data_IF_294479942355
#
_entry.id   IF_294479942355
#
_cell.length_a   1.000
_cell.length_b   1.000
_cell.length_c   1.000
_cell.angle_alpha   90.00
_cell.angle_beta   90.00
_cell.angle_gamma   90.00
#
_symmetry.space_group_name_H-M   'P 1'
#
loop_
_entity.id
_entity.type
_entity.pdbx_description
1 polymer ?
#
# COMPACT_ATOMS: atom_id res chain seq x y z
N UNK A 1 -8.85 -37.24 -5.21
CA UNK A 1 -7.69 -35.33 -5.42
C UNK A 1 -8.63 -34.52 -6.52
N UNK A 2 -8.43 -33.56 -5.80
CA UNK A 2 -9.58 -33.05 -6.00
C UNK A 2 -9.07 -31.97 -7.09
N UNK A 3 -10.27 -32.08 -8.44
CA UNK A 3 -11.10 -30.64 -9.40
C UNK A 3 -11.75 -29.80 -9.14
N UNK A 4 -10.98 -29.39 -8.12
CA UNK A 4 -11.50 -27.52 -8.10
C UNK A 4 -10.58 -27.16 -8.69
N UNK A 5 -11.63 -26.68 -9.99
CA UNK A 5 -10.65 -25.47 -10.47
C UNK A 5 -10.18 -24.00 -9.44
N UNK A 6 -9.59 -24.31 -9.02
CA UNK A 6 -9.04 -22.89 -7.74
C UNK A 6 -9.83 -21.51 -8.81
N UNK A 7 -10.71 -21.48 -9.01
CA UNK A 7 -11.34 -19.61 -9.40
C UNK A 7 -11.00 -19.03 -8.33
N UNK A 8 -9.51 -18.37 -8.22
CA UNK A 8 -8.93 -17.23 -7.22
C UNK A 8 -9.35 -16.10 -8.06
N UNK A 9 -10.74 -16.04 -9.03
CA UNK A 9 -10.85 -15.47 -9.44
C UNK A 9 -11.67 -14.06 -9.16
N UNK A 10 -10.61 -12.88 -8.21
CA UNK A 10 -11.28 -12.04 -8.04
C UNK A 10 -9.82 -11.24 -7.86
N UNK A 11 -9.47 -11.70 -6.76
CA UNK A 11 -8.10 -10.78 -6.39
C UNK A 11 -6.31 -11.28 -7.09
N UNK A 12 -6.63 -12.66 -7.04
CA UNK A 12 -5.07 -13.18 -8.34
C UNK A 12 -5.37 -12.78 -9.45
N UNK A 13 -6.35 -12.73 -10.12
CA UNK A 13 -6.40 -11.45 -11.22
C UNK A 13 -5.84 -10.09 -11.72
N UNK A 14 -6.17 -9.24 -10.13
CA UNK A 14 -5.09 -8.12 -9.91
C UNK A 14 -3.68 -8.20 -9.43
N UNK A 15 -3.14 -7.45 -10.28
CA UNK A 15 -1.49 -7.72 -10.19
C UNK A 15 -1.12 -7.21 -8.87
N UNK A 16 -0.59 -8.09 -8.15
CA UNK A 16 -0.31 -8.15 -6.87
C UNK A 16 0.23 -6.30 -6.61
N UNK A 17 1.15 -6.17 -7.68
CA UNK A 17 1.69 -4.77 -7.58
C UNK A 17 0.77 -3.40 -7.48
N UNK A 18 -0.24 -3.89 -8.22
CA UNK A 18 -1.81 -3.27 -8.33
C UNK A 18 -2.45 -2.72 -6.72
N UNK A 19 -2.65 -4.27 -6.32
CA UNK A 19 -2.94 -4.77 -5.10
C UNK A 19 -1.88 -3.19 -3.40
N UNK A 20 -0.90 -3.58 -4.07
CA UNK A 20 0.26 -2.64 -3.20
C UNK A 20 -0.43 -1.36 -3.17
N UNK A 21 -0.10 -0.85 -4.17
CA UNK A 21 -0.54 0.45 -4.93
C UNK A 21 -2.09 0.91 -4.45
N UNK A 22 -3.21 0.34 -4.71
CA UNK A 22 -4.16 0.42 -4.00
C UNK A 22 -4.55 0.69 -2.77
N UNK A 23 -3.49 -0.41 -1.69
CA UNK A 23 -3.48 -0.80 -0.58
C UNK A 23 -3.08 0.80 0.18
N UNK A 24 -1.75 1.03 -0.39
CA UNK A 24 -1.36 2.19 0.21
C UNK A 24 -1.57 3.78 -0.15
N UNK A 25 -2.57 3.43 -1.35
CA UNK A 25 -3.28 4.94 -1.70
C UNK A 25 -4.29 4.87 -0.24
N UNK A 26 -5.04 4.04 -0.14
CA UNK A 26 -6.38 3.93 0.25
C UNK A 26 -5.69 4.00 2.32
N UNK A 27 -4.79 3.00 2.03
CA UNK A 27 -4.16 3.42 3.90
C UNK A 27 -3.68 4.77 3.51
N UNK A 28 -3.05 5.70 3.27
CA UNK A 28 -2.49 6.99 3.12
C UNK A 28 -3.80 8.04 3.33
N UNK A 29 -5.04 7.79 2.92
CA UNK A 29 -6.38 8.77 2.99
C UNK A 29 -6.65 8.55 4.42
N UNK A 30 -6.67 6.77 4.69
CA UNK A 30 -7.42 6.16 5.88
C UNK A 30 -7.19 7.42 7.06
N UNK A 31 -5.30 7.12 7.10
CA UNK A 31 -4.60 7.64 7.96
C UNK A 31 -4.86 9.09 7.95
N UNK A 32 -4.75 10.36 6.81
CA UNK A 32 -5.25 11.20 6.96
C UNK A 32 -6.49 11.51 7.76
N UNK A 33 -7.34 11.28 7.23
CA UNK A 33 -9.04 11.50 8.17
C UNK A 33 -8.53 10.91 9.62
N UNK A 34 -8.08 9.56 9.44
CA UNK A 34 -8.37 9.19 11.35
C UNK A 34 -7.69 9.90 12.30
N UNK A 35 -6.08 10.46 11.65
CA UNK A 35 -5.01 11.45 12.94
C UNK A 35 -5.52 13.09 12.13
N UNK A 36 -6.81 13.50 12.63
CA UNK A 36 -6.78 14.36 12.03
C UNK A 36 -6.22 15.69 10.43
N UNK A 37 -7.20 15.73 9.49
CA UNK A 37 -6.85 16.75 8.50
C UNK A 37 -5.58 17.58 8.83
N UNK A 38 -4.25 17.59 8.50
CA UNK A 38 -3.07 18.62 8.18
C UNK A 38 -2.59 18.65 9.03
N UNK A 39 -2.44 18.08 10.61
CA UNK A 39 -1.37 18.03 11.45
C UNK A 39 -0.18 16.76 11.22
N UNK A 40 0.86 17.07 11.18
CA UNK A 40 2.08 16.17 11.07
C UNK A 40 2.05 15.57 9.91
N UNK A 41 1.50 16.01 8.49
CA UNK A 41 1.23 15.77 7.17
C UNK A 41 2.86 14.33 6.64
N UNK A 42 3.82 15.34 6.72
CA UNK A 42 5.33 14.60 6.39
C UNK A 42 5.79 13.64 7.31
N UNK A 43 5.34 13.67 8.62
CA UNK A 43 4.94 12.43 10.02
C UNK A 43 4.14 11.10 9.32
N UNK A 44 3.05 11.40 8.59
CA UNK A 44 2.19 10.56 8.65
C UNK A 44 3.10 9.33 7.47
N UNK A 45 3.38 10.65 6.28
CA UNK A 45 4.31 9.97 5.12
C UNK A 45 5.67 9.16 5.63
N UNK A 46 6.49 9.81 6.38
CA UNK A 46 7.62 8.76 6.75
C UNK A 46 7.09 7.64 7.71
N UNK A 47 6.16 7.92 8.15
CA UNK A 47 5.24 6.42 9.06
C UNK A 47 5.16 5.42 8.57
N UNK A 48 4.21 5.44 7.42
CA UNK A 48 3.64 4.80 6.09
C UNK A 48 5.01 4.29 5.64
N UNK A 49 5.78 5.22 5.13
CA UNK A 49 7.06 4.69 4.55
C UNK A 49 7.90 3.57 5.13
N UNK A 50 7.89 3.86 6.50
CA UNK A 50 8.76 3.01 7.57
C UNK A 50 8.10 1.82 7.60
N UNK A 51 6.52 1.49 7.47
CA UNK A 51 5.95 0.44 7.73
C UNK A 51 5.75 -0.35 6.44
N UNK A 52 5.81 0.28 5.58
CA UNK A 52 6.05 -0.35 3.94
C UNK A 52 7.52 -1.16 4.23
N UNK A 53 8.53 -0.67 4.23
CA UNK A 53 9.77 -1.53 4.60
C UNK A 53 9.60 -2.29 5.47
N UNK A 54 8.68 -2.24 6.24
CA UNK A 54 9.23 -3.49 7.55
C UNK A 54 8.08 -4.48 7.23
N UNK A 55 6.90 -4.30 6.60
CA UNK A 55 6.07 -5.25 6.05
C UNK A 55 6.32 -6.42 5.16
N UNK A 56 7.68 -5.61 4.14
CA UNK A 56 8.41 -6.09 3.20
C UNK A 56 9.59 -7.03 4.22
N UNK A 57 9.92 -6.71 4.99
CA UNK A 57 10.92 -7.36 6.23
C UNK A 57 10.38 -8.34 6.86
N UNK A 58 9.03 -8.42 7.32
CA UNK A 58 8.07 -9.35 7.57
C UNK A 58 7.88 -10.08 6.69
N UNK A 59 7.16 -10.10 5.50
CA UNK A 59 7.19 -10.56 4.34
C UNK A 59 8.39 -12.11 4.00
N UNK A 60 9.58 -11.53 4.30
CA UNK A 60 10.78 -12.20 4.30
C UNK A 60 10.72 -13.65 4.95
N UNK A 61 10.09 -13.60 6.30
CA UNK A 61 9.50 -14.95 7.07
C UNK A 61 8.34 -15.55 6.58
N UNK A 62 7.62 -14.93 5.77
CA UNK A 62 6.82 -15.49 5.07
C UNK A 62 7.28 -16.82 4.20
N UNK A 63 6.70 -18.38 4.13
CA UNK A 63 7.06 -19.18 3.49
C UNK A 63 6.15 -18.81 2.08
N UNK A 64 6.76 -19.18 0.69
CA UNK A 64 6.17 -18.92 -0.74
C UNK A 64 5.79 -17.35 -0.96
N UNK A 65 6.93 -16.18 -0.13
CA UNK A 65 6.69 -14.82 -0.34
C UNK A 65 8.69 -14.64 -0.03
N UNK A 66 9.11 -14.30 -1.37
CA UNK A 66 10.00 -13.78 -1.29
C UNK A 66 10.12 -11.99 -1.38
N UNK A 67 10.98 -11.25 -0.46
CA UNK A 67 11.78 -9.86 -0.78
C UNK A 67 11.69 -9.68 -2.11
N UNK A 68 10.97 -8.23 -2.19
CA UNK A 68 10.70 -7.71 -3.66
C UNK A 68 10.39 -6.07 -3.50
N UNK A 69 11.75 -5.66 -4.21
CA UNK A 69 12.24 -4.15 -4.26
C UNK A 69 10.56 -3.37 -4.80
N UNK A 70 9.99 -4.30 -5.73
CA UNK A 70 8.94 -3.68 -6.55
C UNK A 70 7.94 -3.83 -6.11
N UNK A 71 7.82 -4.46 -5.08
CA UNK A 71 6.30 -3.96 -4.07
C UNK A 71 6.60 -2.56 -3.01
N UNK A 72 7.86 -2.42 -2.29
CA UNK A 72 8.28 -1.28 -1.84
C UNK A 72 7.55 -0.20 -2.97
N UNK A 73 8.59 -0.27 -4.64
CA UNK A 73 7.96 1.06 -5.24
C UNK A 73 6.30 1.02 -5.70
N UNK A 74 5.57 -0.29 -5.68
CA UNK A 74 4.29 -0.05 -5.59
C UNK A 74 3.50 0.76 -4.53
N UNK A 75 3.82 0.42 -3.47
CA UNK A 75 3.61 0.55 -2.61
C UNK A 75 3.94 1.99 -2.31
N UNK A 76 4.65 2.94 -2.79
CA UNK A 76 5.52 3.93 -2.98
C UNK A 76 5.17 5.13 -3.86
N UNK A 77 4.26 4.49 -4.73
CA UNK A 77 3.52 4.98 -5.91
C UNK A 77 2.28 4.92 -5.67
N UNK A 78 1.38 4.53 -4.88
CA UNK A 78 0.17 4.52 -4.17
C UNK A 78 0.72 5.54 -3.21
N UNK A 79 1.09 5.50 -2.43
CA UNK A 79 1.55 6.61 -1.54
C UNK A 79 1.86 7.80 -1.77
N UNK A 80 2.20 8.30 -2.70
CA UNK A 80 2.76 9.21 -4.04
C UNK A 80 1.58 9.81 -4.35
N UNK A 81 1.49 9.28 -5.01
CA UNK A 81 -0.64 9.16 -5.64
C UNK A 81 -1.40 10.18 -4.83
N UNK A 82 -1.46 9.36 -3.08
CA UNK A 82 -2.73 9.90 -2.31
C UNK A 82 -2.36 10.85 -1.55
N UNK A 83 -0.73 11.37 -1.69
CA UNK A 83 -0.14 12.44 -1.05
C UNK A 83 -0.53 13.86 -2.06
N UNK A 84 -0.80 13.40 -3.79
CA UNK A 84 -0.66 14.58 -4.42
C UNK A 84 -1.98 15.06 -4.28
N UNK A 85 -3.04 14.24 -4.54
CA UNK A 85 -4.37 14.48 -4.16
C UNK A 85 -4.80 14.98 -2.93
N UNK A 86 -4.33 14.48 -1.89
CA UNK A 86 -4.48 15.18 -0.34
C UNK A 86 -4.00 16.93 -0.48
N UNK A 87 -2.85 17.10 -1.43
CA UNK A 87 -1.89 18.04 -0.80
C UNK A 87 -2.94 19.17 -1.90
N UNK A 88 -3.75 18.69 -3.05
CA UNK A 88 -4.21 19.78 -4.20
C UNK A 88 -5.85 19.67 -3.21
N UNK A 89 -6.25 18.74 -3.06
CA UNK A 89 -7.52 19.34 -2.11
C UNK A 89 -7.50 20.02 -0.90
N UNK A 90 -6.33 20.26 -0.24
CA UNK A 90 -5.88 21.49 0.75
C UNK A 90 -5.86 23.00 -0.01
N UNK A 91 -5.32 22.83 -1.14
CA UNK A 91 -5.47 24.37 -1.89
C UNK A 91 -6.53 25.16 -2.95
N UNK A 92 -7.35 24.33 -2.25
CA UNK A 92 -8.60 24.65 -2.70
C UNK A 92 -9.75 24.94 -1.68
#
# INVERSE_FOLDING_TARGET
MSLVPNTGEGLEAVSDKLLHCIGYFVLMISVNIAYRPNKRFFQKIAFLLMYSFFMEVGQHFVPNRSFSLHDIVANFAGLLIATIILVKCRSN
#
